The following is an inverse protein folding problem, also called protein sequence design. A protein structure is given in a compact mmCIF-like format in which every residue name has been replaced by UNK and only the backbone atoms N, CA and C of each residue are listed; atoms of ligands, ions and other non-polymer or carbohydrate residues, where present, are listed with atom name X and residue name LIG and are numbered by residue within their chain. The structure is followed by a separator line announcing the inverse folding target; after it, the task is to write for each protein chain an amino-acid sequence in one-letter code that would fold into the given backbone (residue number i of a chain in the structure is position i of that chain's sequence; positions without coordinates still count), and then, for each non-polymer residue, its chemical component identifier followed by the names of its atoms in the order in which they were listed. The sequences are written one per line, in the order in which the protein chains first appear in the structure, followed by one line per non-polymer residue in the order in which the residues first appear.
data_IF_084106136176
#
_entry.id   IF_084106136176
#
_cell.length_a   1.000
_cell.length_b   1.000
_cell.length_c   1.000
_cell.angle_alpha   90.00
_cell.angle_beta   90.00
_cell.angle_gamma   90.00
#
_symmetry.space_group_name_H-M   'P 1'
#
loop_
_entity.id
_entity.type
_entity.pdbx_description
1 polymer ?
#
# COMPACT_ATOMS: atom_id res chain seq x y z
N UNK A 1 -4.13 -36.96 7.47
CA UNK A 1 -3.76 -35.73 7.00
C UNK A 1 -4.40 -35.21 5.97
N UNK A 2 -5.31 -34.09 6.14
CA UNK A 2 -5.31 -33.17 5.09
C UNK A 2 -4.27 -31.71 4.67
N UNK A 3 -4.00 -32.28 3.53
CA UNK A 3 -2.46 -31.57 2.73
C UNK A 3 -3.17 -30.65 2.20
N UNK A 4 -3.08 -28.76 3.05
CA UNK A 4 -4.08 -27.83 2.26
C UNK A 4 -3.09 -27.82 1.16
N UNK A 5 -3.79 -27.60 0.16
CA UNK A 5 -2.65 -27.10 -1.16
C UNK A 5 -3.14 -25.96 -1.66
N UNK A 6 -2.67 -25.20 -0.09
CA UNK A 6 -3.19 -23.70 -0.66
C UNK A 6 -2.01 -22.72 -1.32
N UNK A 7 -2.49 -22.19 -2.12
CA UNK A 7 -1.27 -21.63 -3.07
C UNK A 7 -1.04 -20.37 -3.03
N UNK A 8 -2.33 -19.69 -2.16
CA UNK A 8 -2.22 -18.21 -2.05
C UNK A 8 -2.98 -17.81 -1.08
N UNK A 9 -2.65 -16.36 -0.03
CA UNK A 9 -3.34 -15.80 1.17
C UNK A 9 -3.83 -14.68 0.59
N UNK A 10 -4.46 -13.82 1.16
CA UNK A 10 -4.79 -12.92 0.75
C UNK A 10 -5.30 -11.87 2.55
N UNK A 11 -4.34 -10.62 2.06
CA UNK A 11 -4.67 -9.61 3.74
C UNK A 11 -4.60 -8.73 3.60
N UNK A 12 -5.19 -7.61 3.79
CA UNK A 12 -5.20 -6.39 3.85
C UNK A 12 -3.43 -6.10 4.31
N UNK A 13 -2.72 -5.26 3.13
CA UNK A 13 -1.48 -5.07 3.42
C UNK A 13 -1.16 -3.77 2.18
N UNK A 14 -0.33 -2.56 3.16
CA UNK A 14 0.13 -1.87 2.36
C UNK A 14 1.14 -0.96 2.94
N UNK A 15 1.71 0.06 2.47
CA UNK A 15 3.03 0.73 3.29
C UNK A 15 2.64 1.24 4.74
N UNK A 16 1.07 1.53 4.84
CA UNK A 16 0.73 2.05 6.11
C UNK A 16 0.01 0.74 7.03
N UNK A 17 -0.09 -0.33 6.56
CA UNK A 17 -0.71 -1.51 7.16
C UNK A 17 -0.12 -2.77 6.92
N UNK A 18 0.66 -3.07 8.12
CA UNK A 18 1.73 -3.86 8.38
C UNK A 18 1.66 -5.24 9.12
N UNK A 19 0.10 -5.33 9.38
CA UNK A 19 -0.43 -6.83 10.27
C UNK A 19 0.37 -7.89 9.72
N UNK A 20 0.29 -8.04 8.56
CA UNK A 20 1.09 -8.96 7.75
C UNK A 20 2.52 -9.58 8.56
N UNK A 21 3.18 -8.57 8.72
CA UNK A 21 4.65 -8.50 8.48
C UNK A 21 4.67 -9.62 10.34
N UNK A 22 4.00 -8.44 11.32
CA UNK A 22 4.04 -9.13 12.54
C UNK A 22 2.91 -9.90 13.60
N UNK A 23 1.89 -10.51 12.99
CA UNK A 23 1.06 -11.21 13.04
C UNK A 23 1.23 -12.91 12.71
N UNK A 24 2.42 -13.15 11.94
CA UNK A 24 2.88 -14.51 11.75
C UNK A 24 2.45 -14.94 10.80
N UNK A 25 1.89 -14.30 9.56
CA UNK A 25 1.31 -14.28 7.88
C UNK A 25 2.28 -14.47 7.21
N UNK A 26 3.44 -13.44 7.02
CA UNK A 26 4.44 -13.72 6.18
C UNK A 26 5.31 -14.86 7.10
N UNK A 27 5.68 -15.03 7.90
CA UNK A 27 6.01 -16.84 8.80
C UNK A 27 5.55 -17.61 7.96
N UNK A 28 4.18 -17.88 7.99
CA UNK A 28 3.54 -19.00 7.74
C UNK A 28 3.56 -19.12 6.21
N UNK A 29 3.86 -18.45 5.32
CA UNK A 29 3.93 -18.09 3.89
C UNK A 29 5.06 -18.40 3.59
N UNK A 30 6.59 -18.45 4.21
CA UNK A 30 7.69 -18.60 4.03
C UNK A 30 7.89 -20.55 4.42
N UNK A 31 7.27 -20.71 5.51
CA UNK A 31 7.27 -22.14 5.65
C UNK A 31 6.54 -23.14 5.13
N UNK A 32 5.56 -22.73 4.28
CA UNK A 32 4.49 -23.12 3.53
C UNK A 32 4.88 -23.10 2.10
N UNK A 33 5.60 -22.62 1.47
CA UNK A 33 5.92 -21.76 0.37
C UNK A 33 4.10 -21.59 -0.21
N UNK A 34 3.87 -20.70 0.55
CA UNK A 34 2.33 -20.44 -0.03
C UNK A 34 3.14 -18.78 -0.07
N UNK A 35 2.24 -18.08 -1.61
CA UNK A 35 2.61 -16.99 -2.14
C UNK A 35 1.13 -15.77 -1.58
N UNK A 36 1.82 -14.75 -1.27
CA UNK A 36 1.19 -13.96 -0.44
C UNK A 36 0.28 -12.54 -2.07
N UNK A 37 -0.74 -12.15 -1.73
CA UNK A 37 -1.79 -11.78 -2.33
C UNK A 37 -2.78 -10.32 -1.88
N UNK A 38 -1.97 -9.05 -1.58
CA UNK A 38 -2.09 -8.13 -0.50
C UNK A 38 -3.18 -7.67 -1.50
N UNK A 39 -4.37 -6.78 -0.47
CA UNK A 39 -5.70 -6.23 -1.27
C UNK A 39 -5.37 -4.58 -0.40
N UNK A 40 -6.35 -3.78 -0.76
CA UNK A 40 -6.19 -2.50 -0.30
C UNK A 40 -4.50 -1.50 -1.01
N UNK A 41 -3.93 -1.84 -1.29
CA UNK A 41 -2.60 -1.49 -1.77
C UNK A 41 -2.85 0.02 -1.81
N UNK A 42 -3.32 0.46 -1.80
CA UNK A 42 -3.80 2.02 -2.09
C UNK A 42 -4.31 2.87 -0.81
N UNK A 43 -4.78 2.10 0.41
CA UNK A 43 -5.62 2.51 1.49
C UNK A 43 -6.93 2.99 1.17
N UNK A 44 -7.83 2.64 0.27
CA UNK A 44 -8.85 3.34 -0.33
C UNK A 44 -8.67 4.76 -0.91
N UNK A 45 -7.32 4.70 -1.68
CA UNK A 45 -6.86 5.65 -2.44
C UNK A 45 -5.98 6.97 -1.71
N UNK A 46 -5.80 6.45 -0.03
CA UNK A 46 -4.77 7.23 0.84
C UNK A 46 -3.61 7.72 -0.40
N UNK A 47 -3.59 6.33 -0.17
CA UNK A 47 -1.90 6.55 -1.05
C UNK A 47 -1.52 7.10 -2.35
N UNK A 48 -2.91 7.70 -2.57
CA UNK A 48 -2.37 8.02 -4.08
C UNK A 48 -2.08 9.83 -4.54
N UNK A 49 -1.98 10.06 -3.01
CA UNK A 49 -1.48 11.76 -3.23
C UNK A 49 -2.67 12.54 -3.69
N UNK A 50 -3.90 12.04 -3.70
CA UNK A 50 -4.70 13.32 -3.28
C UNK A 50 -5.38 13.47 -2.25
N UNK A 51 -5.66 12.90 -1.20
CA UNK A 51 -6.11 13.86 0.27
C UNK A 51 -4.17 13.85 0.84
N UNK A 52 -4.47 15.44 1.31
CA UNK A 52 -3.96 16.35 1.70
C UNK A 52 -4.24 16.44 3.32
N UNK A 53 -3.02 17.31 4.10
CA UNK A 53 -3.33 17.58 5.51
C UNK A 53 -4.36 18.75 5.75
N UNK A 54 -5.44 19.03 6.09
CA UNK A 54 -5.68 20.25 5.83
C UNK A 54 -6.48 20.19 4.60
N UNK A 55 -6.57 19.71 3.60
CA UNK A 55 -6.99 19.94 2.59
C UNK A 55 -8.67 19.32 2.66
N UNK A 56 -9.37 18.70 3.40
CA UNK A 56 -10.48 17.87 3.45
C UNK A 56 -10.37 17.14 2.48
N UNK A 57 -12.08 16.33 2.43
CA UNK A 57 -11.98 15.39 0.92
C UNK A 57 -12.14 15.50 -0.50
N UNK A 58 -11.42 15.17 -1.20
CA UNK A 58 -11.63 15.22 -2.43
C UNK A 58 -13.27 14.90 -2.96
N UNK A 59 -13.49 15.68 -3.93
CA UNK A 59 -15.18 15.35 -4.66
C UNK A 59 -14.84 14.06 -5.19
N UNK A 60 -15.94 13.36 -4.99
CA UNK A 60 -16.00 11.75 -5.85
C UNK A 60 -14.75 10.74 -5.38
N UNK A 61 -14.14 11.14 -4.44
CA UNK A 61 -13.14 9.83 -4.07
C UNK A 61 -13.99 9.41 -3.04
N UNK A 62 -13.33 8.12 -3.12
CA UNK A 62 -13.88 6.59 -2.67
C UNK A 62 -13.85 7.22 -1.10
N UNK A 63 -13.26 7.69 -0.44
CA UNK A 63 -13.90 8.15 1.02
C UNK A 63 -14.71 8.94 1.50
N UNK A 64 -14.82 9.97 0.29
CA UNK A 64 -15.98 10.66 0.56
C UNK A 64 -17.17 10.49 0.39
N UNK A 65 -17.53 9.05 -0.75
CA UNK A 65 -18.58 8.18 -0.42
C UNK A 65 -18.86 7.06 1.04
N UNK A 66 -17.92 7.23 1.77
CA UNK A 66 -18.31 6.56 2.73
C UNK A 66 -19.25 6.96 4.32
N UNK A 67 -19.05 8.24 4.11
CA UNK A 67 -19.37 9.10 5.13
C UNK A 67 -18.46 8.70 6.25
N UNK A 68 -19.40 8.71 7.35
CA UNK A 68 -18.66 8.40 9.01
C UNK A 68 -17.97 6.81 9.17
N UNK A 69 -17.73 6.18 8.00
CA UNK A 69 -16.52 5.07 7.53
C UNK A 69 -15.55 5.61 7.54
N UNK A 70 -15.08 6.92 6.56
CA UNK A 70 -14.03 7.56 6.20
C UNK A 70 -13.33 7.79 6.92
N UNK A 71 -13.44 8.29 8.67
CA UNK A 71 -12.73 8.30 9.76
C UNK A 71 -12.04 7.50 10.48
N UNK A 72 -12.57 6.06 10.18
CA UNK A 72 -11.79 4.80 10.80
C UNK A 72 -10.24 4.71 9.70
N UNK A 73 -10.61 5.28 7.75
CA UNK A 73 -9.04 5.29 7.30
C UNK A 73 -8.71 6.32 6.98
N UNK A 74 -8.53 7.43 7.61
CA UNK A 74 -8.06 8.70 7.58
C UNK A 74 -8.37 9.25 9.05
N UNK A 75 -7.40 9.79 9.41
CA UNK A 75 -6.99 10.37 10.42
C UNK A 75 -5.82 11.20 10.49
N UNK A 76 -5.80 12.67 10.96
CA UNK A 76 -4.49 13.55 10.61
C UNK A 76 -3.30 13.32 10.79
N UNK A 77 -2.79 12.31 11.75
CA UNK A 77 -1.31 11.32 11.99
C UNK A 77 -1.54 10.67 10.57
N UNK A 78 -2.45 9.74 10.44
CA UNK A 78 -1.55 8.74 9.05
C UNK A 78 -1.51 10.31 8.10
N UNK A 79 -2.12 11.02 7.90
CA UNK A 79 -2.13 12.15 6.35
C UNK A 79 -1.02 12.87 6.82
N UNK A 80 -0.33 13.03 7.91
CA UNK A 80 0.88 13.61 8.22
C UNK A 80 2.24 12.78 7.72
N UNK A 81 2.12 11.14 7.90
CA UNK A 81 2.86 10.12 7.44
C UNK A 81 2.42 10.38 5.88
N UNK A 82 1.52 10.39 5.45
CA UNK A 82 1.19 10.23 3.70
C UNK A 82 2.31 11.92 3.13
N UNK A 83 2.07 12.97 3.88
CA UNK A 83 2.94 14.08 3.75
C UNK A 83 4.08 13.79 3.22
N UNK A 84 5.00 12.83 3.85
CA UNK A 84 6.46 12.86 4.28
C UNK A 84 6.71 11.91 3.22
N UNK A 85 5.80 11.24 2.81
CA UNK A 85 5.41 10.26 1.90
C UNK A 85 5.91 10.55 0.65
N UNK A 86 5.19 11.55 0.64
CA UNK A 86 4.96 12.44 -1.05
C UNK A 86 6.17 13.19 -1.52
N UNK A 87 6.51 14.03 -0.03
CA UNK A 87 8.23 14.64 0.36
C UNK A 87 9.22 13.77 -0.32
N UNK A 88 9.51 12.37 0.34
CA UNK A 88 9.66 11.31 0.30
C UNK A 88 10.07 10.76 -1.38
N UNK A 89 8.97 11.07 -2.34
CA UNK A 89 8.53 10.79 -3.54
C UNK A 89 9.17 11.28 -4.34
N UNK A 90 8.92 12.46 -4.35
CA UNK A 90 9.06 13.93 -4.74
C UNK A 90 10.59 14.37 -5.22
N UNK A 91 11.37 14.35 -3.87
CA UNK A 91 12.51 14.53 -4.21
C UNK A 91 13.69 13.40 -4.94
N UNK A 92 12.98 12.34 -5.02
CA UNK A 92 13.44 11.03 -6.06
C UNK A 92 12.76 11.20 -7.39
N UNK A 93 11.96 12.33 -7.81
CA UNK A 93 11.28 12.52 -9.00
C UNK A 93 10.31 11.00 -9.34
N UNK A 94 9.53 10.74 -8.04
CA UNK A 94 8.19 10.07 -8.11
C UNK A 94 7.22 10.33 -7.73
N UNK A 95 6.24 9.39 -7.45
CA UNK A 95 4.61 10.01 -7.03
C UNK A 95 5.07 8.62 -5.99
N UNK A 96 3.89 9.44 -5.35
CA UNK A 96 3.07 8.17 -3.98
C UNK A 96 2.79 6.99 -4.72
N UNK A 97 1.87 6.91 -5.63
CA UNK A 97 1.09 5.84 -6.53
C UNK A 97 2.18 4.69 -6.87
N UNK A 98 3.76 5.68 -7.51
CA UNK A 98 4.64 4.74 -7.80
C UNK A 98 5.08 3.86 -6.13
N UNK A 99 5.50 4.79 -5.01
CA UNK A 99 6.10 4.28 -3.77
C UNK A 99 4.97 3.14 -3.87
N UNK A 100 3.53 3.12 -3.89
CA UNK A 100 2.64 2.17 -3.17
C UNK A 100 2.42 1.16 -3.67
N UNK A 101 2.78 0.81 -4.85
CA UNK A 101 2.60 -0.48 -6.06
C UNK A 101 3.81 -0.60 -6.09
N UNK A 102 5.41 -0.26 -6.31
CA UNK A 102 6.21 -0.89 -6.26
C UNK A 102 7.11 -1.62 -4.80
N UNK A 103 6.16 -0.75 -4.03
CA UNK A 103 6.56 -1.75 -2.43
C UNK A 103 6.17 -2.77 -2.72
N UNK A 104 4.78 -3.21 -2.98
CA UNK A 104 4.51 -4.64 -2.76
C UNK A 104 5.46 -4.98 -4.02
N UNK A 105 5.04 -4.95 -5.04
CA UNK A 105 6.23 -5.81 -6.19
C UNK A 105 7.47 -6.05 -5.96
N UNK A 106 8.06 -4.82 -5.02
CA UNK A 106 9.68 -5.58 -4.70
C UNK A 106 9.80 -6.77 -3.42
N UNK A 107 8.34 -6.98 -3.10
CA UNK A 107 8.71 -7.94 -1.85
C UNK A 107 8.43 -9.08 -2.36
N UNK A 108 9.30 -10.41 -1.87
CA UNK A 108 9.69 -11.88 -2.16
C UNK A 108 8.45 -12.32 -2.05
N UNK A 109 8.00 -12.36 -1.22
CA UNK A 109 6.43 -13.30 -1.00
C UNK A 109 5.35 -12.74 -2.04
N UNK A 110 5.50 -11.50 -2.60
CA UNK A 110 4.41 -10.91 -3.04
C UNK A 110 4.10 -11.60 -4.59
N UNK A 111 3.38 -12.20 -4.69
CA UNK A 111 3.27 -12.74 -6.11
C UNK A 111 2.25 -11.79 -7.23
N UNK A 112 1.26 -11.37 -6.62
CA UNK A 112 0.61 -10.48 -7.13
C UNK A 112 -0.43 -9.29 -6.17
N UNK A 113 -0.72 -8.00 -6.97
CA UNK A 113 -1.28 -6.97 -5.93
C UNK A 113 -2.79 -6.54 -6.64
N UNK A 114 -3.80 -6.91 -5.63
CA UNK A 114 -4.94 -6.60 -5.70
C UNK A 114 -5.33 -4.99 -5.76
N UNK A 115 -5.17 -4.18 -6.71
CA UNK A 115 -5.49 -2.91 -6.87
C UNK A 115 -6.57 -2.46 -7.45
N UNK A 116 -7.25 -1.50 -6.79
CA UNK A 116 -8.40 -1.37 -7.39
C UNK A 116 -8.63 -0.57 -8.39
N UNK A 117 -9.16 -0.42 -9.78
CA UNK A 117 -9.38 0.75 -10.75
C UNK A 117 -10.61 1.20 -11.05
N UNK A 118 -11.27 2.18 -11.95
CA UNK A 118 -12.60 2.45 -12.36
C UNK A 118 -12.55 2.32 -13.55
N UNK A 119 -11.73 3.13 -14.29
CA UNK A 119 -11.28 3.71 -15.23
C UNK A 119 -9.91 3.04 -15.83
N UNK A 120 -10.05 2.27 -17.14
CA UNK A 120 -8.80 1.83 -18.15
C UNK A 120 -7.61 2.64 -17.97
N UNK A 121 -7.95 3.93 -18.12
CA UNK A 121 -6.65 4.85 -17.21
C UNK A 121 -6.05 4.51 -16.14
N UNK A 122 -6.55 4.56 -15.24
CA UNK A 122 -6.13 3.58 -13.55
C UNK A 122 -5.27 2.66 -13.76
N UNK A 123 -5.91 1.89 -14.56
CA UNK A 123 -5.12 0.63 -15.11
C UNK A 123 -4.05 0.73 -15.30
N UNK A 124 -4.03 1.08 -16.72
CA UNK A 124 -2.83 1.55 -17.48
C UNK A 124 -1.77 2.38 -15.96
N UNK A 125 -1.69 3.16 -15.19
CA UNK A 125 -1.17 4.10 -14.15
C UNK A 125 -1.20 3.21 -12.96
N UNK A 126 -1.55 2.35 -13.00
CA UNK A 126 -1.14 1.21 -11.66
C UNK A 126 -0.28 0.31 -12.35
N UNK A 127 -0.10 -0.23 -13.34
CA UNK A 127 0.38 -1.23 -13.91
C UNK A 127 2.22 -0.42 -14.23
N UNK A 128 2.31 0.74 -14.88
CA UNK A 128 3.07 1.90 -14.80
C UNK A 128 4.28 2.12 -13.46
N UNK A 129 2.99 2.36 -12.63
CA UNK A 129 3.69 2.59 -11.44
C UNK A 129 3.77 1.58 -10.82
N UNK A 130 3.95 0.08 -10.91
CA UNK A 130 4.47 -1.17 -10.45
C UNK A 130 5.87 -0.89 -10.28
N UNK A 131 6.75 -0.47 -11.22
CA UNK A 131 8.19 -0.57 -12.18
C UNK A 131 9.05 -0.08 -11.57
N UNK A 132 9.00 0.63 -10.08
CA UNK A 132 9.87 1.45 -9.42
C UNK A 132 10.70 0.45 -8.50
N UNK A 133 11.70 -0.07 -9.30
CA UNK A 133 12.71 -1.67 -8.54
C UNK A 133 13.03 -0.19 -7.09
N UNK A 134 12.30 -0.85 -5.79
CA UNK A 134 12.97 -0.25 -4.71
C UNK A 134 14.13 -0.52 -4.27
N UNK A 135 15.21 -0.28 -3.41
CA UNK A 135 16.18 -0.81 -2.86
C UNK A 135 15.96 -1.31 -1.43
N UNK A 136 16.93 -1.76 -1.24
CA UNK A 136 16.75 -2.17 0.55
C UNK A 136 16.73 -0.57 1.51
N UNK A 137 17.84 0.15 0.86
CA UNK A 137 18.17 1.41 1.17
C UNK A 137 16.41 2.54 1.44
N UNK A 138 16.07 2.43 0.18
CA UNK A 138 14.25 2.80 0.02
C UNK A 138 13.05 2.29 1.04
N UNK A 139 13.36 1.30 1.14
CA UNK A 139 12.98 0.42 1.67
C UNK A 139 12.87 0.70 3.48
N UNK A 140 14.34 0.96 4.19
CA UNK A 140 14.93 1.57 5.33
C UNK A 140 13.92 2.76 5.66
N UNK A 141 14.10 3.76 4.73
CA UNK A 141 13.63 5.23 4.18
C UNK A 141 12.34 5.55 4.63
N UNK A 142 11.69 4.52 4.21
CA UNK A 142 9.97 4.56 4.30
C UNK A 142 9.76 3.59 5.37
N UNK A 143 10.20 2.87 5.96
CA UNK A 143 9.95 1.82 7.27
C UNK A 143 10.15 3.60 8.30
N UNK A 144 11.52 3.92 7.98
CA UNK A 144 11.75 4.93 9.36
C UNK A 144 10.51 6.41 9.17
N UNK A 145 9.87 6.39 7.90
CA UNK A 145 8.88 7.50 7.74
C UNK A 145 7.59 6.90 8.65
N UNK A 146 6.88 5.58 8.71
CA UNK A 146 5.80 5.37 8.86
C UNK A 146 6.06 4.39 10.19
N UNK A 147 7.14 4.18 11.01
CA UNK A 147 7.33 3.88 12.00
C UNK A 147 8.41 4.76 12.85
N UNK A 148 8.36 5.99 13.02
CA UNK A 148 9.10 6.86 13.64
C UNK A 148 9.30 6.17 14.89
N UNK A 149 10.73 6.03 15.30
CA UNK A 149 10.72 4.90 16.70
C UNK A 149 10.72 5.94 17.90
#
# INVERSE_FOLDING_TARGET
MCSSDLASVQNHYSVLSRGPETDGVFDACRRLGTVFVPYFPLEAGLLTGKYRLGGGMPEGSRLAGWGDRAAAFIDDAKLAVVEQLIEWCAARGRSLLELALSWHTSHPLVASVIAGASTPEQVAANVAAARWALTAADRAEVDAIVHPV
#
